data_IF_061558026300
#
_entry.id   IF_061558026300
#
_cell.length_a   1.000
_cell.length_b   1.000
_cell.length_c   1.000
_cell.angle_alpha   90.00
_cell.angle_beta   90.00
_cell.angle_gamma   90.00
#
_symmetry.space_group_name_H-M   'P 1'
#
loop_
_entity.id
_entity.type
_entity.pdbx_description
1 polymer ?
#
# COMPACT_ATOMS: atom_id res chain seq x y z
N UNK A 1 19.58 32.75 -1.31
CA UNK A 1 20.03 30.98 -1.81
C UNK A 1 20.02 30.57 -0.73
N UNK A 2 19.53 29.54 -0.36
CA UNK A 2 19.77 28.09 0.52
C UNK A 2 21.33 27.57 0.24
N UNK A 3 22.10 27.79 0.62
CA UNK A 3 23.30 27.09 0.86
C UNK A 3 22.78 25.47 1.45
N UNK A 4 23.29 24.71 0.38
CA UNK A 4 22.62 23.40 0.76
C UNK A 4 23.71 22.62 2.00
N UNK A 5 24.31 22.31 2.84
CA UNK A 5 24.57 21.09 4.04
C UNK A 5 24.81 20.06 3.84
N UNK A 6 25.81 19.65 3.54
CA UNK A 6 26.04 18.15 3.15
C UNK A 6 25.54 16.86 3.72
N UNK A 7 24.02 17.31 4.59
CA UNK A 7 22.99 16.08 5.38
C UNK A 7 21.96 16.62 5.20
N UNK A 8 21.36 17.00 3.86
CA UNK A 8 19.70 18.46 4.21
C UNK A 8 19.07 16.90 3.17
N UNK A 9 19.61 15.99 2.25
CA UNK A 9 18.71 15.43 1.38
C UNK A 9 17.19 16.00 1.96
N UNK A 10 16.36 16.63 1.41
CA UNK A 10 14.51 16.87 1.30
C UNK A 10 13.93 15.73 0.68
N UNK A 11 13.58 15.12 0.95
CA UNK A 11 12.23 14.00 0.28
C UNK A 11 10.93 14.77 0.96
N UNK A 12 9.96 15.06 -0.05
CA UNK A 12 8.01 15.12 0.02
C UNK A 12 7.72 13.63 -0.19
N UNK A 13 7.14 13.65 0.70
CA UNK A 13 6.13 11.85 1.10
C UNK A 13 4.50 12.35 0.84
N UNK A 14 3.94 11.92 -0.70
CA UNK A 14 2.54 12.12 -0.58
C UNK A 14 1.97 10.89 -1.05
N UNK A 15 1.02 10.44 0.22
CA UNK A 15 0.09 9.06 0.37
C UNK A 15 -1.37 9.19 -0.22
N UNK A 16 -1.42 7.87 -0.93
CA UNK A 16 -2.64 7.74 -2.04
C UNK A 16 -3.20 6.31 -1.76
N UNK A 17 -4.66 6.56 -2.32
CA UNK A 17 -4.65 5.15 -2.81
C UNK A 17 -4.46 4.24 -3.87
N UNK A 18 -4.39 4.89 -4.87
CA UNK A 18 -3.88 4.38 -6.02
C UNK A 18 -2.23 4.34 -6.10
N UNK A 19 -1.97 5.59 -6.42
CA UNK A 19 -0.37 5.38 -5.66
C UNK A 19 0.02 5.38 -3.69
N UNK A 20 0.28 4.18 -3.34
CA UNK A 20 0.58 4.17 -1.66
C UNK A 20 1.07 5.21 -0.89
N UNK A 21 2.20 5.53 -1.91
CA UNK A 21 3.13 6.77 -1.89
C UNK A 21 3.88 7.10 -2.82
N UNK A 22 4.07 8.06 -3.43
CA UNK A 22 4.89 9.18 -4.13
C UNK A 22 6.16 9.69 -3.31
N UNK A 23 7.18 9.72 -4.04
CA UNK A 23 8.16 10.07 -3.08
C UNK A 23 8.67 11.16 -4.14
N UNK A 24 9.17 12.01 -3.75
CA UNK A 24 10.19 13.56 -4.35
C UNK A 24 11.09 13.96 -3.70
N UNK A 25 12.22 13.96 -3.94
CA UNK A 25 13.82 13.81 -3.54
C UNK A 25 14.45 14.93 -4.19
N UNK A 26 14.98 16.37 -3.35
CA UNK A 26 16.00 16.82 -4.76
C UNK A 26 17.32 16.30 -4.11
N UNK A 27 17.74 16.42 -5.51
CA UNK A 27 18.88 15.80 -5.63
C UNK A 27 20.25 16.92 -5.41
N UNK A 28 19.57 17.92 -6.38
CA UNK A 28 20.76 19.29 -6.42
C UNK A 28 19.86 20.52 -6.24
N UNK A 29 20.28 21.53 -6.85
CA UNK A 29 19.19 22.65 -6.77
C UNK A 29 18.11 22.64 -7.55
N UNK A 30 18.60 22.19 -8.63
CA UNK A 30 17.44 21.91 -10.01
C UNK A 30 16.86 20.93 -10.66
N UNK A 31 17.28 19.83 -9.97
CA UNK A 31 16.73 17.94 -10.22
C UNK A 31 16.70 17.75 -9.19
N UNK A 32 14.76 17.58 -9.48
CA UNK A 32 14.15 16.51 -8.22
C UNK A 32 13.78 15.12 -9.18
N UNK A 33 14.39 13.72 -8.25
CA UNK A 33 14.07 12.48 -8.42
C UNK A 33 12.82 12.22 -7.84
N UNK A 34 11.83 11.42 -8.98
CA UNK A 34 10.74 11.12 -8.14
C UNK A 34 10.90 9.71 -8.45
N UNK A 35 10.52 8.74 -7.48
CA UNK A 35 9.85 7.64 -6.95
C UNK A 35 7.91 7.35 -6.81
N UNK A 36 7.43 6.29 -7.44
CA UNK A 36 6.00 6.06 -7.53
C UNK A 36 5.98 4.53 -7.16
N UNK A 37 5.44 4.50 -5.23
CA UNK A 37 5.55 3.30 -4.68
C UNK A 37 3.70 2.92 -5.65
N UNK A 38 3.58 1.67 -6.85
CA UNK A 38 2.38 1.29 -6.68
C UNK A 38 1.32 0.74 -5.88
N UNK A 39 0.26 0.52 -5.90
CA UNK A 39 -1.34 0.36 -5.34
C UNK A 39 -1.51 -0.97 -6.10
N UNK A 40 -0.98 -1.30 -7.01
CA UNK A 40 -1.59 -2.90 -7.29
C UNK A 40 -2.15 -4.05 -7.14
N UNK A 41 -1.10 -4.54 -5.67
CA UNK A 41 -1.68 -5.99 -5.28
C UNK A 41 -2.15 -5.85 -4.15
N UNK A 42 -2.08 -4.36 -3.38
CA UNK A 42 -3.02 -3.49 -1.97
C UNK A 42 -4.59 -3.64 -2.98
N UNK A 43 -4.38 -3.49 -4.35
CA UNK A 43 -6.19 -3.12 -4.99
C UNK A 43 -6.17 -4.63 -5.28
N UNK A 44 -5.60 -5.59 -5.88
CA UNK A 44 -5.65 -6.71 -6.01
C UNK A 44 -6.64 -7.81 -4.89
N UNK A 45 -5.78 -7.69 -3.67
CA UNK A 45 -6.05 -8.19 -2.62
C UNK A 45 -7.64 -7.91 -1.97
N UNK A 46 -7.99 -6.39 -2.13
CA UNK A 46 -9.55 -5.68 -1.99
C UNK A 46 -9.81 -6.47 -2.57
N UNK A 47 -10.00 -6.22 -3.74
CA UNK A 47 -10.53 -7.01 -4.93
C UNK A 47 -10.80 -8.59 -5.21
N UNK A 48 -9.85 -9.42 -4.35
CA UNK A 48 -10.08 -10.62 -4.19
C UNK A 48 -11.39 -10.88 -2.84
N UNK A 49 -10.82 -9.84 -1.97
CA UNK A 49 -11.97 -9.91 -0.72
C UNK A 49 -13.31 -9.71 -0.94
N UNK A 50 -13.34 -8.74 -2.10
CA UNK A 50 -14.98 -8.32 -2.16
C UNK A 50 -15.41 -9.47 -3.04
N UNK A 51 -15.32 -9.81 -4.13
CA UNK A 51 -15.36 -10.99 -4.77
C UNK A 51 -15.93 -12.23 -4.24
N UNK A 52 -15.12 -12.76 -3.18
CA UNK A 52 -15.39 -13.70 -2.01
C UNK A 52 -16.71 -13.33 -1.39
N UNK A 53 -16.78 -12.20 -0.74
CA UNK A 53 -17.70 -11.78 -0.03
C UNK A 53 -19.00 -11.33 -1.29
N UNK A 54 -19.55 -11.10 -2.31
CA UNK A 54 -20.36 -11.19 -2.72
C UNK A 54 -20.79 -12.88 -3.33
N UNK A 55 -19.69 -13.69 -3.47
CA UNK A 55 -20.20 -14.88 -3.50
C UNK A 55 -21.00 -15.61 -2.98
N UNK A 56 -20.09 -15.16 -1.06
CA UNK A 56 -20.93 -15.80 -0.30
C UNK A 56 -22.64 -14.96 -0.07
N UNK A 57 -22.66 -13.65 -0.16
CA UNK A 57 -24.06 -13.13 -0.10
C UNK A 57 -24.76 -13.51 -1.16
N UNK A 58 -24.16 -14.03 -2.46
CA UNK A 58 -24.96 -14.31 -3.62
C UNK A 58 -25.64 -15.91 -2.90
N UNK A 59 -25.24 -16.63 -2.32
CA UNK A 59 -25.42 -17.62 -1.66
C UNK A 59 -26.14 -17.68 -0.99
N UNK A 60 -26.13 -16.44 0.28
CA UNK A 60 -26.68 -16.56 1.29
C UNK A 60 -28.48 -16.14 0.73
N UNK A 61 -28.58 -15.10 -0.24
CA UNK A 61 -29.80 -15.11 -0.76
C UNK A 61 -30.88 -16.11 -1.55
N UNK A 62 -29.96 -16.90 -1.59
CA UNK A 62 -30.85 -18.15 -2.07
C UNK A 62 -31.16 -18.56 -1.05
N UNK A 63 -31.01 -19.00 0.25
CA UNK A 63 -30.80 -20.21 1.32
C UNK A 63 -32.36 -19.29 1.94
N UNK A 64 -33.02 -20.15 2.56
CA UNK A 64 -33.73 -19.89 3.78
C UNK A 64 -33.36 -19.31 4.98
N UNK A 65 -33.73 -17.85 5.39
CA UNK A 65 -33.47 -17.38 6.59
C UNK A 65 -33.46 -18.53 7.90
N UNK A 66 -32.31 -18.59 8.79
CA UNK A 66 -32.63 -19.31 9.46
C UNK A 66 -31.97 -20.79 9.57
N UNK A 67 -32.07 -21.13 8.47
CA UNK A 67 -31.23 -22.93 8.03
C UNK A 67 -30.70 -22.73 8.18
N UNK A 68 -29.91 -24.30 8.29
CA UNK A 68 -28.74 -24.90 9.02
C UNK A 68 -27.19 -24.42 8.03
N UNK A 69 -27.49 -24.37 6.50
CA UNK A 69 -26.74 -23.58 5.02
C UNK A 69 -26.61 -22.27 5.65
N UNK A 70 -27.59 -21.46 5.58
CA UNK A 70 -28.18 -20.06 5.58
C UNK A 70 -27.07 -19.50 7.19
N UNK A 71 -27.21 -20.28 8.31
CA UNK A 71 -26.06 -19.96 9.42
C UNK A 71 -24.40 -20.50 9.11
N UNK A 72 -24.03 -21.35 8.61
CA UNK A 72 -23.05 -21.95 7.90
C UNK A 72 -22.24 -20.27 6.90
N UNK A 73 -22.96 -20.09 5.74
CA UNK A 73 -22.38 -19.21 5.03
C UNK A 73 -22.27 -18.03 5.66
N UNK A 74 -23.62 -17.25 6.66
CA UNK A 74 -22.99 -16.58 7.80
C UNK A 74 -21.63 -16.31 8.24
N UNK A 75 -22.24 -17.37 9.22
CA UNK A 75 -20.84 -17.21 9.73
C UNK A 75 -19.20 -17.89 8.57
N UNK A 76 -19.32 -17.76 7.70
CA UNK A 76 -18.09 -17.83 6.56
C UNK A 76 -17.98 -16.76 6.21
N UNK A 77 -19.05 -16.09 6.28
CA UNK A 77 -18.59 -14.04 6.06
C UNK A 77 -18.05 -13.50 6.63
N UNK A 78 -17.33 -14.29 7.54
CA UNK A 78 -16.05 -13.37 8.40
C UNK A 78 -14.96 -13.47 7.35
N UNK A 79 -14.63 -13.02 5.80
CA UNK A 79 -13.61 -13.20 5.21
C UNK A 79 -12.51 -11.96 5.43
N UNK A 80 -12.24 -11.70 6.32
CA UNK A 80 -11.59 -10.44 6.78
C UNK A 80 -10.32 -10.87 7.72
N UNK A 81 -9.94 -11.51 7.95
CA UNK A 81 -8.30 -11.86 8.73
C UNK A 81 -7.53 -11.80 7.63
N UNK A 82 -7.48 -12.84 6.74
CA UNK A 82 -6.29 -12.86 5.75
C UNK A 82 -6.10 -11.76 4.76
N UNK A 83 -7.35 -11.20 4.19
CA UNK A 83 -7.03 -9.92 3.52
C UNK A 83 -6.90 -8.45 4.48
N UNK A 84 -7.28 -8.78 5.59
CA UNK A 84 -6.24 -7.79 6.79
C UNK A 84 -4.58 -8.04 6.61
N UNK A 85 -4.47 -9.30 6.98
CA UNK A 85 -2.91 -9.49 6.97
C UNK A 85 -2.27 -9.51 5.57
N UNK A 86 -2.92 -9.79 4.57
CA UNK A 86 -2.42 -9.49 3.82
C UNK A 86 -2.20 -7.90 3.16
N UNK A 87 -2.98 -6.90 3.71
CA UNK A 87 -3.17 -5.15 3.95
C UNK A 87 -1.83 -4.95 4.31
N UNK A 88 -2.18 -6.00 5.71
CA UNK A 88 -0.64 -5.24 6.33
C UNK A 88 0.45 -5.33 6.04
N UNK A 89 0.92 -6.70 5.33
CA UNK A 89 2.14 -6.75 4.59
C UNK A 89 2.55 -6.10 3.43
N UNK A 90 1.33 -5.77 2.85
CA UNK A 90 1.39 -4.95 1.53
C UNK A 90 2.32 -3.26 2.08
N UNK A 91 1.38 -2.73 3.08
CA UNK A 91 1.77 -1.26 3.80
C UNK A 91 3.01 -1.57 4.18
N UNK A 92 3.66 -2.73 4.91
CA UNK A 92 4.64 -2.77 5.05
C UNK A 92 6.03 -3.03 4.17
N UNK A 93 5.56 -3.43 3.14
CA UNK A 93 6.68 -3.18 1.75
C UNK A 93 6.55 -2.12 1.18
N UNK A 94 5.62 -1.35 1.42
CA UNK A 94 5.51 0.18 0.71
C UNK A 94 6.37 1.14 1.59
N UNK A 95 6.31 0.83 3.01
CA UNK A 95 7.05 1.65 3.96
C UNK A 95 8.22 1.36 3.74
N UNK A 96 8.52 0.24 3.12
CA UNK A 96 10.19 -0.25 3.41
C UNK A 96 10.64 0.11 2.18
N UNK A 97 9.96 0.29 0.99
CA UNK A 97 10.53 0.30 0.02
C UNK A 97 10.73 2.42 -0.14
N UNK A 98 9.79 2.94 0.38
CA UNK A 98 10.18 4.67 0.71
C UNK A 98 11.51 4.93 1.14
N UNK A 99 11.76 3.97 3.02
CA UNK A 99 12.46 4.17 3.75
C UNK A 99 13.79 3.29 2.72
N UNK A 100 13.82 2.91 1.95
CA UNK A 100 14.96 1.88 1.17
C UNK A 100 15.65 3.34 0.23
N UNK A 101 14.47 4.03 -0.33
CA UNK A 101 14.58 5.28 -1.26
C UNK A 101 15.69 6.47 -0.48
N UNK A 102 14.97 6.76 0.15
CA UNK A 102 15.47 7.75 1.46
C UNK A 102 16.79 7.23 1.80
N UNK A 103 17.03 6.55 2.02
CA UNK A 103 18.04 6.09 2.84
C UNK A 103 19.30 6.07 1.49
N UNK A 104 19.05 5.76 0.60
CA UNK A 104 20.08 5.99 -1.38
C UNK A 104 20.19 6.73 -1.56
N UNK A 105 19.28 7.39 -1.64
CA UNK A 105 19.37 9.27 -1.74
C UNK A 105 20.39 9.71 -0.99
N UNK A 106 19.99 9.33 0.08
CA UNK A 106 21.22 9.90 1.40
C UNK A 106 22.61 9.53 0.89
N UNK A 107 22.80 8.37 1.00
CA UNK A 107 24.29 8.01 0.16
C UNK A 107 24.87 8.42 -1.06
N UNK A 108 24.35 8.57 -2.45
CA UNK A 108 24.35 9.08 -3.65
C UNK A 108 24.85 10.97 -3.01
N UNK A 109 24.26 11.46 -2.19
CA UNK A 109 24.33 12.86 -2.26
C UNK A 109 25.81 13.11 -1.50
N UNK A 110 26.47 12.30 -0.93
CA UNK A 110 27.64 11.92 0.01
C UNK A 110 28.96 11.67 -1.25
N UNK A 111 28.56 10.78 -1.94
CA UNK A 111 29.45 10.42 -2.57
C UNK A 111 29.93 11.03 -4.25
N UNK A 112 28.50 12.01 -4.86
CA UNK A 112 29.36 12.99 -5.67
C UNK A 112 29.81 14.23 -6.04
N UNK A 113 30.55 14.87 -4.02
CA UNK A 113 31.33 15.29 -3.85
C UNK A 113 33.14 14.94 -4.24
#
# INVERSE_FOLDING_TARGET
MRESSHGDAVTAIDEGIINPMALATWVDAKTIDVTIINGREGRAIKRQRNKAFGQLQHKISKCKNGSKKYRRLVAAKKINSKAKLSLCDFDHQVSKKAADHVIFCRFITVNMN
#
